data_IF_466136148183
#
_entry.id   IF_466136148183
#
_cell.length_a   1.000
_cell.length_b   1.000
_cell.length_c   1.000
_cell.angle_alpha   90.00
_cell.angle_beta   90.00
_cell.angle_gamma   90.00
#
_symmetry.space_group_name_H-M   'P 1'
#
loop_
_entity.id
_entity.type
_entity.pdbx_description
1 polymer ?
#
# COMPACT_ATOMS: atom_id res chain seq x y z
N UNK A 1 -24.45 0.93 2.13
CA UNK A 1 -25.42 1.59 1.61
C UNK A 1 -26.59 1.90 2.70
N UNK A 2 -27.79 2.98 1.62
CA UNK A 2 -28.71 3.41 2.25
C UNK A 2 -29.64 1.89 2.39
N UNK A 3 -29.50 0.86 1.41
CA UNK A 3 -30.05 -0.22 1.72
C UNK A 3 -30.06 -1.91 2.21
N UNK A 4 -28.23 -1.24 3.26
CA UNK A 4 -27.81 -2.53 3.90
C UNK A 4 -27.73 -2.92 5.17
N UNK A 5 -28.37 -4.24 5.35
CA UNK A 5 -28.51 -4.40 6.44
C UNK A 5 -27.43 -3.94 7.75
N UNK A 6 -27.33 -3.77 8.65
CA UNK A 6 -26.42 -3.38 9.87
C UNK A 6 -25.73 -4.39 10.02
N UNK A 7 -25.64 -5.80 9.79
CA UNK A 7 -25.16 -7.47 10.29
C UNK A 7 -24.25 -7.04 8.47
N UNK A 8 -24.49 -6.47 7.51
CA UNK A 8 -23.75 -6.56 6.48
C UNK A 8 -22.69 -5.13 6.50
N UNK A 9 -23.22 -4.10 7.10
CA UNK A 9 -22.25 -3.14 7.76
C UNK A 9 -21.55 -3.01 8.66
N UNK A 10 -21.31 -4.12 9.45
CA UNK A 10 -20.57 -4.62 10.50
C UNK A 10 -19.55 -5.72 9.43
N UNK A 11 -19.77 -6.59 8.70
CA UNK A 11 -18.65 -7.68 8.35
C UNK A 11 -18.37 -6.96 6.77
N UNK A 12 -18.33 -6.01 6.73
CA UNK A 12 -17.84 -5.26 5.53
C UNK A 12 -16.34 -4.60 5.77
N UNK A 13 -15.20 -4.79 5.48
CA UNK A 13 -13.92 -3.69 5.02
C UNK A 13 -14.17 -2.47 4.62
N UNK A 14 -15.27 -2.15 3.55
CA UNK A 14 -15.23 -1.45 2.82
C UNK A 14 -17.12 -1.02 2.40
N UNK A 15 -17.66 -0.13 2.83
CA UNK A 15 -18.76 -0.07 2.99
C UNK A 15 -19.17 1.53 1.79
N UNK A 16 -19.95 1.29 1.12
CA UNK A 16 -19.82 2.11 0.00
C UNK A 16 -21.41 3.21 0.55
N UNK A 17 -21.03 4.28 0.68
CA UNK A 17 -21.76 5.42 1.66
C UNK A 17 -22.56 5.86 0.56
N UNK A 18 -22.42 6.12 -0.69
CA UNK A 18 -23.25 6.26 -1.98
C UNK A 18 -23.48 5.16 -2.64
N UNK A 19 -24.56 4.51 -2.96
CA UNK A 19 -24.81 3.13 -3.67
C UNK A 19 -24.74 3.40 -4.89
N UNK A 20 -23.36 3.48 -5.38
CA UNK A 20 -22.63 3.77 -6.64
C UNK A 20 -21.70 2.95 -6.94
N UNK A 21 -21.70 2.45 -8.09
CA UNK A 21 -20.37 1.77 -8.49
C UNK A 21 -19.32 2.06 -9.38
N UNK A 22 -19.59 3.90 -9.12
CA UNK A 22 -18.33 4.82 -9.83
C UNK A 22 -17.68 4.96 -8.95
N UNK A 23 -18.12 5.34 -7.42
CA UNK A 23 -16.91 4.59 -6.42
C UNK A 23 -15.82 4.09 -6.28
N UNK A 24 -16.47 2.48 -6.64
CA UNK A 24 -15.88 1.33 -6.18
C UNK A 24 -14.36 1.52 -7.27
N UNK A 25 -15.23 1.97 -8.65
CA UNK A 25 -13.90 2.17 -9.47
C UNK A 25 -13.17 3.01 -9.32
N UNK A 26 -13.19 4.20 -8.86
CA UNK A 26 -12.46 5.58 -8.32
C UNK A 26 -11.62 4.63 -7.02
N UNK A 27 -11.62 3.87 -6.05
CA UNK A 27 -11.37 3.21 -5.04
C UNK A 27 -10.26 2.15 -5.44
N UNK A 28 -10.49 1.72 -6.80
CA UNK A 28 -9.60 1.26 -7.82
C UNK A 28 -8.49 1.99 -8.33
N UNK A 29 -8.95 2.73 -8.84
CA UNK A 29 -7.90 3.75 -9.17
C UNK A 29 -7.17 4.34 -8.72
N UNK A 30 -7.43 4.65 -7.25
CA UNK A 30 -6.33 5.35 -6.33
C UNK A 30 -5.70 4.16 -5.75
N UNK A 31 -6.11 2.85 -5.54
CA UNK A 31 -5.80 1.67 -5.07
C UNK A 31 -4.20 1.62 -5.86
N UNK A 32 -4.13 1.41 -7.18
CA UNK A 32 -3.06 1.40 -7.71
C UNK A 32 -1.99 2.74 -7.98
N UNK A 33 -2.69 3.75 -7.69
CA UNK A 33 -1.61 4.58 -7.06
C UNK A 33 -1.09 4.81 -6.13
N UNK A 34 -1.46 3.94 -4.92
CA UNK A 34 -1.23 3.67 -3.57
C UNK A 34 0.11 2.45 -4.32
N UNK A 35 -0.34 1.49 -5.06
CA UNK A 35 0.92 0.62 -5.45
C UNK A 35 2.21 0.97 -5.50
N UNK A 36 2.05 1.58 -6.93
CA UNK A 36 2.96 2.98 -7.42
C UNK A 36 3.70 3.42 -6.50
N UNK A 37 3.57 4.44 -5.36
CA UNK A 37 4.18 4.57 -4.10
C UNK A 37 4.61 3.75 -3.30
N UNK A 38 4.45 2.66 -2.66
CA UNK A 38 4.81 1.54 -2.07
C UNK A 38 5.77 1.03 -2.90
N UNK A 39 5.69 0.38 -3.59
CA UNK A 39 6.76 0.03 -4.44
C UNK A 39 8.05 0.86 -4.62
N UNK A 40 7.76 2.55 -4.91
CA UNK A 40 9.16 3.26 -4.82
C UNK A 40 9.28 3.15 -3.68
N UNK A 41 8.89 3.27 -2.63
CA UNK A 41 9.12 3.45 -0.94
C UNK A 41 10.23 2.17 -0.96
N UNK A 42 9.84 1.10 -1.02
CA UNK A 42 9.86 -0.40 -0.97
C UNK A 42 11.24 -0.06 -1.62
N UNK A 43 11.84 -0.18 -3.12
CA UNK A 43 12.90 0.10 -3.78
C UNK A 43 13.85 0.94 -3.34
N UNK A 44 13.85 2.40 -2.37
CA UNK A 44 14.65 2.88 -1.99
C UNK A 44 14.60 2.69 -0.64
N UNK A 45 14.39 2.00 -0.06
CA UNK A 45 14.24 1.15 1.37
C UNK A 45 15.58 -0.28 1.01
N UNK A 46 15.22 -0.65 0.15
CA UNK A 46 16.07 -1.40 -0.43
C UNK A 46 17.54 -1.34 -0.68
N UNK A 47 17.48 -0.41 -1.57
CA UNK A 47 19.05 0.24 -1.91
C UNK A 47 19.56 0.51 -1.01
N UNK A 48 19.11 0.94 0.06
CA UNK A 48 19.87 2.10 1.30
C UNK A 48 20.64 0.98 1.94
N UNK A 49 19.62 -0.42 2.41
CA UNK A 49 19.72 -1.40 3.11
C UNK A 49 21.18 -2.33 2.67
N UNK A 50 20.78 -2.32 1.18
CA UNK A 50 22.44 -2.87 0.15
C UNK A 50 23.62 -2.15 0.48
N UNK A 51 23.27 -0.81 -0.28
CA UNK A 51 24.63 0.28 0.43
C UNK A 51 24.95 -0.08 1.84
N UNK A 52 24.36 0.06 2.69
CA UNK A 52 25.07 0.08 4.03
C UNK A 52 25.36 -1.35 4.16
N UNK A 53 25.22 -2.79 3.82
CA UNK A 53 25.43 -3.61 3.79
C UNK A 53 27.03 -3.86 3.51
N UNK A 54 26.97 -3.23 1.80
CA UNK A 54 28.21 -3.53 1.24
C UNK A 54 29.69 -2.71 2.08
N UNK A 55 28.96 -1.05 2.30
CA UNK A 55 30.16 -0.30 3.13
C UNK A 55 30.60 -1.26 4.40
N UNK A 56 29.48 -2.10 5.38
CA UNK A 56 30.09 -2.28 6.58
C UNK A 56 30.64 -3.43 6.01
N UNK A 57 30.42 -4.29 4.98
CA UNK A 57 31.63 -5.66 4.67
C UNK A 57 32.97 -5.18 4.40
N UNK A 58 32.86 -4.10 3.45
CA UNK A 58 33.76 -3.33 3.03
C UNK A 58 34.86 -3.05 4.09
N UNK A 59 34.73 -2.10 4.80
CA UNK A 59 34.92 -1.22 5.86
C UNK A 59 35.45 -2.54 7.39
N UNK A 60 34.90 -3.78 7.37
CA UNK A 60 34.85 -4.23 7.93
C UNK A 60 36.17 -5.64 7.59
N UNK A 61 36.54 -5.75 6.34
CA UNK A 61 37.50 -6.58 5.32
C UNK A 61 38.95 -5.74 5.54
N UNK A 62 38.90 -4.06 5.49
CA UNK A 62 40.01 -3.71 5.06
C UNK A 62 40.56 -3.31 6.31
N UNK A 63 39.60 -3.19 7.91
CA UNK A 63 39.80 -2.99 9.06
C UNK A 63 40.32 -4.60 9.52
#
# INVERSE_FOLDING_TARGET
>A
GIQGTDVAKQASDIILVDDNLYSIINAIMWSRNLYDSIAKFLQFQLTINIVVALCVFIGACIV
#
